data_IF_287415032022
#
_entry.id   IF_287415032022
#
_cell.length_a   1.000
_cell.length_b   1.000
_cell.length_c   1.000
_cell.angle_alpha   90.00
_cell.angle_beta   90.00
_cell.angle_gamma   90.00
#
_symmetry.space_group_name_H-M   'P 1'
#
loop_
_entity.id
_entity.type
_entity.pdbx_description
1 polymer ?
#
# COMPACT_ATOMS: atom_id res chain seq x y z
N UNK A 1 -20.94 -17.53 -11.87
CA UNK A 1 -19.47 -17.61 -10.75
C UNK A 1 -19.29 -17.58 -9.51
N UNK A 2 -19.38 -18.98 -9.34
CA UNK A 2 -18.77 -19.69 -8.02
C UNK A 2 -17.72 -18.92 -6.62
N UNK A 3 -18.38 -17.36 -5.88
CA UNK A 3 -17.29 -16.86 -5.15
C UNK A 3 -16.81 -17.48 -4.25
N UNK A 4 -15.34 -17.20 -3.25
CA UNK A 4 -15.14 -18.06 -2.90
C UNK A 4 -15.52 -17.80 -1.19
N UNK A 5 -15.98 -19.07 -0.30
CA UNK A 5 -16.15 -19.11 0.89
C UNK A 5 -15.43 -17.65 1.46
N UNK A 6 -14.21 -18.20 1.76
CA UNK A 6 -12.98 -17.24 2.34
C UNK A 6 -13.08 -16.27 1.96
N UNK A 7 -12.74 -15.24 2.94
CA UNK A 7 -12.79 -13.51 3.19
C UNK A 7 -11.29 -13.22 2.47
N UNK A 8 -11.79 -12.06 1.63
CA UNK A 8 -10.39 -11.38 1.53
C UNK A 8 -10.39 -10.22 2.77
N UNK A 9 -9.00 -10.33 3.24
CA UNK A 9 -8.08 -9.00 3.45
C UNK A 9 -7.41 -8.31 2.60
N UNK A 10 -7.80 -7.01 2.82
CA UNK A 10 -7.38 -5.96 1.27
C UNK A 10 -6.26 -5.11 2.46
N UNK A 11 -4.84 -4.82 2.26
CA UNK A 11 -3.76 -4.44 3.12
C UNK A 11 -3.30 -3.17 2.06
N UNK A 12 -3.38 -2.14 2.95
CA UNK A 12 -2.03 -0.98 1.90
C UNK A 12 -1.12 -1.70 3.03
N UNK A 13 0.08 -0.73 2.53
CA UNK A 13 1.27 -1.52 2.70
C UNK A 13 2.41 -0.18 3.48
N UNK A 14 2.13 1.01 3.18
CA UNK A 14 3.37 1.58 3.75
C UNK A 14 2.18 2.61 4.94
N UNK A 15 2.69 2.91 6.50
CA UNK A 15 1.78 3.82 7.24
C UNK A 15 0.15 2.55 7.52
N UNK A 16 0.40 1.72 6.98
CA UNK A 16 -1.05 1.42 7.17
C UNK A 16 -0.09 -0.73 7.78
N UNK A 17 0.51 -1.30 7.10
CA UNK A 17 1.18 -2.46 7.98
C UNK A 17 2.50 -2.49 8.18
N UNK A 18 3.07 -1.20 7.62
CA UNK A 18 4.66 -0.79 8.06
C UNK A 18 4.91 0.34 7.97
N UNK A 19 5.54 0.84 9.23
CA UNK A 19 6.30 2.16 9.05
C UNK A 19 7.84 2.10 8.17
N UNK A 20 8.15 2.69 7.35
CA UNK A 20 9.61 2.79 6.89
C UNK A 20 10.03 3.45 7.37
N UNK A 21 11.26 4.22 7.22
CA UNK A 21 12.05 5.36 6.89
C UNK A 21 12.29 5.84 5.15
N UNK A 22 11.62 5.18 4.20
CA UNK A 22 11.78 6.22 3.05
C UNK A 22 11.38 7.08 3.11
N UNK A 23 11.66 8.43 2.48
CA UNK A 23 11.07 9.60 2.29
C UNK A 23 11.11 10.28 0.62
N UNK A 24 9.91 10.97 0.59
CA UNK A 24 10.33 12.01 -0.84
C UNK A 24 11.18 13.14 -0.36
N UNK A 25 11.83 13.04 -1.41
CA UNK A 25 12.94 14.52 -1.59
C UNK A 25 12.82 15.35 -2.31
N UNK A 26 12.85 16.49 -1.06
CA UNK A 26 12.52 17.67 -2.24
C UNK A 26 13.85 17.95 -2.71
N UNK A 27 13.83 18.35 -4.12
CA UNK A 27 15.17 18.41 -4.65
C UNK A 27 15.17 20.14 -5.79
N UNK A 28 16.06 21.25 -5.65
CA UNK A 28 16.04 21.96 -6.31
C UNK A 28 16.70 21.72 -7.55
N UNK A 29 16.65 22.95 -8.60
CA UNK A 29 17.03 22.55 -9.85
C UNK A 29 18.82 22.25 -10.54
N UNK A 30 19.30 22.60 -9.08
CA UNK A 30 20.68 22.43 -9.10
C UNK A 30 21.58 20.41 -8.36
N UNK A 31 19.97 19.79 -8.25
CA UNK A 31 19.98 18.26 -7.91
C UNK A 31 20.56 18.35 -6.03
N UNK A 32 19.97 19.29 -5.45
CA UNK A 32 20.48 19.33 -4.19
C UNK A 32 19.13 18.87 -3.29
N UNK A 33 18.92 18.09 -2.29
CA UNK A 33 18.00 17.50 -1.53
C UNK A 33 17.99 18.86 -0.66
N UNK A 34 16.62 19.66 -0.51
CA UNK A 34 16.24 20.84 0.00
C UNK A 34 15.31 20.59 1.33
N UNK A 35 14.80 19.08 1.10
CA UNK A 35 13.73 18.57 2.13
C UNK A 35 13.35 17.72 1.91
N UNK A 36 13.39 16.55 3.16
CA UNK A 36 12.61 15.28 3.16
C UNK A 36 11.20 14.91 3.63
N UNK A 37 10.58 14.37 3.01
CA UNK A 37 8.67 14.41 3.67
C UNK A 37 8.66 13.08 3.89
N UNK A 38 8.05 12.25 4.76
CA UNK A 38 6.96 11.49 4.92
C UNK A 38 5.73 11.11 4.05
N UNK A 39 5.54 10.28 3.59
CA UNK A 39 4.31 9.79 3.01
C UNK A 39 3.54 10.59 3.49
N UNK A 40 3.10 11.15 4.60
CA UNK A 40 1.74 12.03 5.37
C UNK A 40 2.71 13.09 4.72
N UNK A 41 3.56 13.87 4.68
CA UNK A 41 4.11 14.94 4.49
C UNK A 41 4.25 15.54 3.43
N UNK A 42 4.37 14.80 2.69
CA UNK A 42 4.29 14.75 0.90
C UNK A 42 2.63 15.45 0.33
N UNK A 43 1.77 14.39 0.95
CA UNK A 43 0.40 14.84 0.55
C UNK A 43 -0.15 16.04 0.36
N UNK A 44 0.56 17.07 1.77
CA UNK A 44 0.44 18.39 1.67
C UNK A 44 1.60 19.22 1.22
N UNK A 45 2.21 18.75 0.89
CA UNK A 45 3.45 19.46 0.16
C UNK A 45 3.11 19.79 -1.52
N UNK A 46 3.79 21.13 -1.62
CA UNK A 46 3.70 22.11 -2.46
C UNK A 46 5.17 22.48 -3.34
N UNK A 47 5.54 22.26 -4.24
CA UNK A 47 6.75 22.32 -4.96
C UNK A 47 6.82 24.22 -5.35
N UNK A 48 8.17 24.63 -5.27
CA UNK A 48 8.12 25.90 -6.02
C UNK A 48 9.23 25.69 -7.12
N UNK A 49 9.24 26.35 -8.12
CA UNK A 49 9.55 26.66 -9.31
C UNK A 49 11.03 26.20 -9.03
N UNK A 50 11.07 25.45 -10.26
CA UNK A 50 12.12 24.61 -10.34
C UNK A 50 12.63 23.13 -9.24
N UNK A 51 12.07 23.19 -8.56
CA UNK A 51 11.86 21.96 -7.53
C UNK A 51 11.88 20.59 -8.00
N UNK A 52 11.39 19.44 -7.53
CA UNK A 52 11.23 18.10 -7.91
C UNK A 52 11.28 17.26 -6.86
N UNK A 53 10.26 16.50 -7.09
CA UNK A 53 9.90 15.39 -5.80
C UNK A 53 11.09 13.79 -6.17
N UNK A 54 12.13 13.67 -5.52
CA UNK A 54 12.64 12.17 -5.66
C UNK A 54 11.76 11.18 -4.78
N UNK A 55 11.47 10.33 -5.70
CA UNK A 55 11.17 8.67 -5.03
C UNK A 55 11.65 7.75 -4.55
N UNK A 56 13.04 7.97 -5.00
CA UNK A 56 14.15 6.83 -5.47
C UNK A 56 13.96 5.83 -4.26
N UNK A 57 14.17 6.26 -2.83
CA UNK A 57 14.11 5.79 -1.44
C UNK A 57 12.84 4.50 -2.00
N UNK A 58 11.41 4.82 -2.33
CA UNK A 58 10.00 3.90 -2.49
C UNK A 58 10.83 2.43 -3.59
N UNK A 59 12.12 2.93 -3.95
CA UNK A 59 12.16 1.67 -4.49
C UNK A 59 13.49 0.99 -4.27
N UNK A 60 14.25 1.32 -2.99
CA UNK A 60 14.75 0.68 -2.16
C UNK A 60 14.54 -0.37 -1.21
N UNK A 61 15.05 -1.81 -1.61
CA UNK A 61 14.23 -2.92 -0.81
C UNK A 61 14.49 -2.79 0.70
N UNK A 62 15.99 -2.14 1.24
CA UNK A 62 16.52 -2.05 2.84
C UNK A 62 15.27 -1.11 3.47
N UNK A 63 14.37 -0.07 2.65
CA UNK A 63 13.35 0.50 3.65
C UNK A 63 12.40 -0.44 3.71
N UNK A 64 11.90 -1.42 2.63
CA UNK A 64 10.94 -2.26 3.43
C UNK A 64 11.39 -3.45 4.36
N UNK A 65 12.37 -3.88 3.95
CA UNK A 65 13.36 -4.84 5.09
C UNK A 65 13.21 -4.35 6.43
N UNK A 66 13.66 -3.34 6.35
CA UNK A 66 13.93 -2.76 8.14
C UNK A 66 12.71 -1.86 8.15
N UNK A 67 11.33 -2.17 7.56
CA UNK A 67 10.29 -1.13 7.87
C UNK A 67 9.85 -1.96 10.12
N UNK A 68 9.16 -1.72 10.05
CA UNK A 68 8.46 -1.51 11.48
C UNK A 68 7.11 -2.07 11.12
N UNK A 69 6.72 -3.01 12.18
CA UNK A 69 5.20 -3.48 11.55
C UNK A 69 4.57 -3.02 12.60
N UNK A 70 3.18 -2.74 11.94
CA UNK A 70 1.95 -1.90 12.56
C UNK A 70 0.97 -3.08 13.71
N UNK A 71 0.55 -2.62 14.51
CA UNK A 71 -0.46 -3.66 15.22
C UNK A 71 -1.15 -4.31 13.94
N UNK A 72 -1.71 -3.86 12.92
CA UNK A 72 -2.44 -5.03 11.95
C UNK A 72 -1.88 -5.83 11.21
N UNK A 73 -0.33 -6.21 11.61
CA UNK A 73 0.16 -7.07 11.08
C UNK A 73 -0.14 -8.27 11.82
N UNK A 74 -0.77 -8.07 13.17
CA UNK A 74 -1.18 -9.04 13.79
C UNK A 74 -2.57 -9.52 13.19
N UNK A 75 -3.49 -8.84 12.75
CA UNK A 75 -5.04 -9.30 11.97
C UNK A 75 -4.33 -10.01 10.91
N UNK A 76 -3.38 -9.48 10.30
CA UNK A 76 -3.15 -10.22 9.15
C UNK A 76 -2.60 -11.47 9.25
N UNK A 77 -2.04 -11.47 10.35
CA UNK A 77 -1.31 -13.08 10.42
C UNK A 77 -2.68 -14.32 10.59
N UNK A 78 -3.22 -13.48 12.00
CA UNK A 78 -4.47 -14.08 12.71
C UNK A 78 -5.77 -15.02 11.33
N UNK A 79 -5.85 -13.53 10.09
CA UNK A 79 -6.86 -14.16 9.30
C UNK A 79 -6.10 -14.92 8.48
N UNK A 80 -4.93 -14.94 8.06
CA UNK A 80 -4.11 -15.83 7.02
C UNK A 80 -4.01 -16.84 7.47
N UNK A 81 -3.94 -17.38 9.10
CA UNK A 81 -3.99 -18.53 9.75
C UNK A 81 -5.28 -19.22 9.60
N UNK A 82 -6.12 -18.38 9.18
CA UNK A 82 -7.84 -18.69 9.12
C UNK A 82 -8.00 -19.30 8.31
N UNK A 83 -7.21 -19.42 7.54
CA UNK A 83 -7.64 -19.72 5.89
C UNK A 83 -7.57 -18.56 4.69
N UNK A 84 -8.31 -17.37 5.32
CA UNK A 84 -8.50 -16.60 4.46
C UNK A 84 -7.54 -15.82 3.51
N UNK A 85 -8.16 -15.25 2.33
CA UNK A 85 -6.96 -14.70 2.21
C UNK A 85 -6.51 -13.03 2.30
N UNK A 86 -5.06 -13.52 2.17
CA UNK A 86 -4.45 -11.69 2.17
C UNK A 86 -3.95 -10.97 0.91
N UNK A 87 -4.27 -9.55 0.42
CA UNK A 87 -4.10 -9.25 -0.45
C UNK A 87 -2.86 -7.53 -0.48
N UNK A 88 -2.33 -7.49 -0.85
CA UNK A 88 -1.25 -6.30 -0.76
C UNK A 88 -2.18 -5.22 -1.66
N UNK A 89 -1.89 -4.12 -1.53
CA UNK A 89 -2.53 -2.81 -2.19
C UNK A 89 -2.02 -1.54 -2.39
N UNK A 90 -1.02 -1.77 -3.06
CA UNK A 90 -0.03 -0.33 -2.36
C UNK A 90 0.13 1.00 -3.67
N UNK A 91 0.66 1.80 -3.32
CA UNK A 91 1.33 2.57 -4.44
C UNK A 91 2.52 2.79 -4.67
N UNK A 92 3.14 1.30 -4.46
CA UNK A 92 4.55 1.81 -4.79
C UNK A 92 4.41 1.03 -6.12
N UNK A 93 5.71 0.90 -6.71
CA UNK A 93 5.47 0.35 -8.19
C UNK A 93 5.91 -0.90 -7.95
N UNK A 94 6.21 -1.88 -9.25
CA UNK A 94 6.27 -3.31 -8.91
C UNK A 94 7.38 -4.05 -8.57
N UNK A 95 8.30 -2.99 -8.40
CA UNK A 95 10.29 -3.04 -8.00
C UNK A 95 10.19 -3.35 -6.00
N UNK A 96 8.67 -2.96 -5.93
CA UNK A 96 8.64 -3.29 -4.43
C UNK A 96 7.94 -4.81 -3.95
N UNK A 97 7.42 -5.54 -4.75
CA UNK A 97 7.00 -6.71 -4.63
C UNK A 97 7.09 -7.80 -4.44
N UNK A 98 9.10 -8.03 -4.51
CA UNK A 98 9.59 -8.85 -3.91
C UNK A 98 9.64 -8.89 -2.50
N UNK A 99 10.34 -7.47 -2.15
CA UNK A 99 10.33 -6.89 -0.87
C UNK A 99 9.40 -7.09 -0.20
N UNK A 100 8.46 -6.68 -0.04
CA UNK A 100 6.60 -6.75 0.46
C UNK A 100 6.56 -8.21 0.42
N UNK A 101 6.74 -9.19 -0.34
CA UNK A 101 6.39 -10.52 -0.02
C UNK A 101 7.56 -10.93 1.16
N UNK A 102 8.49 -11.07 0.97
CA UNK A 102 9.74 -11.08 2.07
C UNK A 102 9.54 -10.64 3.43
N UNK A 103 9.05 -9.41 3.33
CA UNK A 103 8.82 -8.36 4.79
C UNK A 103 7.63 -9.40 5.40
N UNK A 104 7.06 -9.75 4.65
CA UNK A 104 5.44 -10.57 5.18
C UNK A 104 6.00 -11.83 5.42
N UNK A 105 7.00 -12.79 4.41
CA UNK A 105 7.62 -13.42 5.45
C UNK A 105 8.15 -13.74 6.52
N UNK A 106 8.67 -12.94 7.10
CA UNK A 106 8.96 -12.60 8.14
C UNK A 106 8.18 -13.18 8.95
N UNK A 107 6.73 -12.73 9.15
CA UNK A 107 5.63 -12.86 10.76
C UNK A 107 4.69 -14.18 9.57
N UNK A 108 5.56 -15.09 8.45
CA UNK A 108 4.66 -15.89 8.56
C UNK A 108 3.55 -15.53 7.67
N UNK A 109 3.60 -15.03 7.00
CA UNK A 109 2.03 -14.51 6.26
C UNK A 109 2.35 -14.63 4.94
N UNK A 110 1.99 -15.14 3.65
CA UNK A 110 1.77 -14.82 2.24
C UNK A 110 0.52 -14.71 1.56
N UNK A 111 0.80 -13.94 1.22
CA UNK A 111 -0.22 -12.83 0.36
C UNK A 111 -0.48 -13.45 -0.94
N UNK A 112 -1.88 -13.85 -0.77
CA UNK A 112 -2.34 -14.21 -2.34
C UNK A 112 -2.26 -13.29 -3.57
N UNK A 113 -1.72 -12.08 -3.45
CA UNK A 113 -1.65 -11.20 -4.64
C UNK A 113 -0.77 -10.10 -4.18
N UNK A 114 0.36 -9.34 -4.66
CA UNK A 114 0.50 -8.08 -4.06
C UNK A 114 0.66 -6.87 -5.38
N UNK A 115 -0.50 -5.90 -4.89
CA UNK A 115 -1.09 -5.14 -6.17
C UNK A 115 -0.52 -3.66 -6.08
N UNK A 116 0.96 -4.10 -6.63
CA UNK A 116 1.63 -2.43 -6.83
C UNK A 116 1.24 -1.25 -7.59
N UNK A 117 0.33 -0.74 -7.43
CA UNK A 117 -0.41 0.33 -8.14
C UNK A 117 0.38 1.84 -8.52
N UNK A 118 0.98 1.92 -8.53
CA UNK A 118 2.10 2.80 -8.41
C UNK A 118 3.09 2.80 -10.02
N UNK A 119 2.64 1.64 -10.62
CA UNK A 119 3.45 1.53 -12.23
C UNK A 119 2.41 1.44 -13.00
N UNK A 120 1.21 1.71 -13.08
CA UNK A 120 -0.48 1.46 -13.36
C UNK A 120 -1.03 3.17 -14.10
N UNK A 121 -0.51 3.93 -13.33
CA UNK A 121 -0.82 4.93 -14.03
C UNK A 121 -0.62 6.49 -12.33
N UNK A 122 -1.06 7.61 -12.67
CA UNK A 122 -0.46 8.07 -11.62
C UNK A 122 -1.82 8.83 -10.95
N UNK A 123 -3.31 8.25 -11.10
CA UNK A 123 -3.92 8.09 -10.29
C UNK A 123 -3.74 7.49 -9.11
N UNK A 124 -3.42 6.64 -7.99
CA UNK A 124 -3.42 5.69 -7.38
C UNK A 124 -4.65 5.79 -6.65
N UNK A 125 -5.44 6.43 -5.98
CA UNK A 125 -7.06 6.16 -5.81
C UNK A 125 -7.66 5.04 -6.76
N UNK A 126 -7.53 5.46 -8.21
CA UNK A 126 -8.64 5.33 -9.04
C UNK A 126 -7.62 3.93 -9.40
N UNK A 127 -6.37 3.21 -9.26
CA UNK A 127 -6.28 2.13 -9.52
C UNK A 127 -6.07 1.64 -8.47
N UNK A 128 -6.21 1.87 -7.54
CA UNK A 128 -6.85 0.93 -6.05
C UNK A 128 -8.26 0.30 -6.27
N UNK A 129 -9.14 1.68 -6.35
CA UNK A 129 -10.63 1.13 -6.52
C UNK A 129 -10.66 -0.61 -7.92
N UNK A 130 -9.84 0.04 -8.87
CA UNK A 130 -9.78 -0.88 -10.32
C UNK A 130 -9.47 -2.66 -9.61
N UNK A 131 -8.34 -2.83 -8.68
CA UNK A 131 -8.15 -3.73 -8.30
C UNK A 131 -9.09 -4.42 -7.14
N UNK A 132 -9.64 -3.22 -6.74
CA UNK A 132 -10.72 -3.78 -5.84
C UNK A 132 -12.44 -4.50 -5.73
N UNK A 133 -12.15 -3.69 -7.51
CA UNK A 133 -13.32 -4.19 -8.29
C UNK A 133 -13.18 -6.09 -9.12
N UNK A 134 -12.12 -6.24 -9.01
CA UNK A 134 -11.83 -7.15 -9.41
C UNK A 134 -11.48 -8.63 -8.48
N UNK A 135 -11.08 -7.76 -7.13
CA UNK A 135 -11.59 -8.86 -6.03
C UNK A 135 -12.84 -8.79 -5.93
N UNK A 136 -13.63 -8.39 -5.79
CA UNK A 136 -15.32 -8.49 -5.42
C UNK A 136 -15.50 -9.20 -6.35
N UNK A 137 -15.15 -9.57 -7.77
CA UNK A 137 -15.53 -10.82 -8.51
C UNK A 137 -15.18 -12.14 -7.40
N UNK A 138 -14.39 -12.20 -6.84
CA UNK A 138 -14.75 -13.46 -6.65
C UNK A 138 -14.13 -14.07 -5.14
N UNK A 139 -15.27 -12.71 -4.02
CA UNK A 139 -14.90 -12.76 -2.53
C UNK A 139 -16.30 -12.16 -2.19
N UNK A 140 -17.37 -12.70 -0.89
CA UNK A 140 -18.45 -12.43 -0.55
C UNK A 140 -18.25 -11.45 0.31
N UNK A 141 -16.71 -11.63 0.86
CA UNK A 141 -16.64 -10.67 2.19
C UNK A 141 -15.18 -10.12 1.91
N UNK A 142 -15.14 -8.67 2.00
CA UNK A 142 -13.77 -8.01 2.01
C UNK A 142 -13.45 -7.23 2.87
N UNK A 143 -12.48 -6.87 3.21
CA UNK A 143 -12.27 -5.71 4.38
C UNK A 143 -10.98 -4.90 3.37
N UNK A 144 -10.88 -3.66 3.68
CA UNK A 144 -9.85 -3.28 3.25
C UNK A 144 -9.29 -2.03 3.97
N UNK A 145 -8.28 -1.88 4.29
CA UNK A 145 -7.41 -0.88 4.94
C UNK A 145 -6.09 0.09 4.58
N UNK A 146 -6.26 1.19 4.67
CA UNK A 146 -5.45 2.12 3.80
C UNK A 146 -5.62 3.02 4.64
N UNK A 147 -4.88 3.96 5.52
CA UNK A 147 -4.35 5.35 5.98
C UNK A 147 -4.50 6.56 4.83
N UNK A 148 -4.74 6.61 3.39
CA UNK A 148 -5.17 7.69 3.06
C UNK A 148 -6.56 7.68 2.49
N UNK A 149 -7.52 8.70 3.07
CA UNK A 149 -8.66 8.90 3.24
C UNK A 149 -9.12 8.85 1.55
N UNK A 150 -8.21 9.51 0.87
CA UNK A 150 -8.52 9.44 -0.80
C UNK A 150 -9.08 7.78 -1.03
N UNK A 151 -8.16 7.03 -0.92
CA UNK A 151 -7.73 5.56 -1.22
C UNK A 151 -9.68 4.93 -0.83
N UNK A 152 -9.96 5.27 0.64
CA UNK A 152 -11.11 5.42 1.49
C UNK A 152 -12.37 5.50 0.61
N UNK A 153 -12.53 6.74 0.50
CA UNK A 153 -13.39 7.53 -0.37
C UNK A 153 -13.73 6.81 -1.79
N UNK A 154 -12.99 6.35 -2.48
CA UNK A 154 -13.17 5.47 -3.41
C UNK A 154 -13.44 4.32 -3.58
N UNK A 155 -13.14 3.68 -2.34
CA UNK A 155 -13.92 2.40 -2.37
C UNK A 155 -15.34 2.51 -1.46
N UNK A 156 -15.69 3.05 -1.06
CA UNK A 156 -17.07 3.12 0.30
C UNK A 156 -18.12 2.76 -0.63
N UNK A 157 -18.50 2.98 -2.05
CA UNK A 157 -19.80 2.66 -2.55
C UNK A 157 -19.14 1.34 -3.51
N UNK A 158 -18.70 0.37 -2.72
CA UNK A 158 -18.06 -0.71 -3.06
C UNK A 158 -18.34 -1.61 -2.28
N UNK A 159 -19.00 -2.91 -2.50
CA UNK A 159 -19.78 -3.77 -1.39
C UNK A 159 -18.50 -4.76 -0.63
N UNK A 160 -17.97 -3.86 -0.23
CA UNK A 160 -16.92 -3.94 0.69
C UNK A 160 -16.82 -2.84 2.54
N UNK A 161 -16.07 -3.17 3.22
CA UNK A 161 -16.17 -2.98 4.25
C UNK A 161 -14.38 -2.21 4.27
N UNK A 162 -14.51 -0.66 4.16
CA UNK A 162 -13.53 -0.03 4.46
C UNK A 162 -12.86 0.71 5.49
N UNK A 163 -11.80 0.45 6.10
CA UNK A 163 -11.38 1.29 6.87
C UNK A 163 -10.20 1.75 7.49
N UNK A 164 -9.84 3.41 7.48
CA UNK A 164 -8.71 4.09 7.65
C UNK A 164 -8.48 3.82 9.05
N UNK A 165 -7.20 3.59 8.68
CA UNK A 165 -6.25 3.40 9.52
C UNK A 165 -4.95 4.55 10.21
#
# INVERSE_FOLDING_TARGET
MIKNKTKAFVFDFDDTLAFTDAKVHVMSEQNECVASLTPQGFNDAKLKDGQWFDFSDFDKSSFILNGTPTKLIDLAKDVFNEGHSVFILTARTDSASSAIAEFLGCFEITAKEIHCVGSKGSDIAKSKRKVLLSIIENFDKIWFFDDDERNIQLAKDLPLTAKKV
#
